data_IF_285772842868
#
_entry.id   IF_285772842868
#
_cell.length_a   1.000
_cell.length_b   1.000
_cell.length_c   1.000
_cell.angle_alpha   90.00
_cell.angle_beta   90.00
_cell.angle_gamma   90.00
#
_symmetry.space_group_name_H-M   'P 1'
#
loop_
_entity.id
_entity.type
_entity.pdbx_description
1 polymer ?
#
# COMPACT_ATOMS: atom_id res chain seq x y z
N UNK A 1 2.09 -12.82 -9.72
CA UNK A 1 2.22 -11.28 -10.53
C UNK A 1 2.28 -11.46 -11.83
N UNK A 2 2.72 -11.89 -12.40
CA UNK A 2 2.99 -12.24 -13.81
C UNK A 2 2.03 -12.36 -14.70
N UNK A 3 1.05 -12.66 -14.43
CA UNK A 3 -0.38 -13.32 -15.49
C UNK A 3 -0.80 -11.60 -15.72
N UNK A 4 -0.72 -10.89 -14.60
CA UNK A 4 -1.15 -9.86 -14.18
C UNK A 4 -0.51 -8.28 -15.12
N UNK A 5 0.96 -8.71 -14.72
CA UNK A 5 2.02 -7.53 -15.75
C UNK A 5 1.83 -7.50 -17.19
N UNK A 6 1.58 -8.72 -17.62
CA UNK A 6 2.04 -9.32 -19.31
C UNK A 6 2.47 -8.83 -20.27
N UNK A 7 3.14 -7.54 -19.80
CA UNK A 7 4.30 -6.81 -20.58
C UNK A 7 5.06 -5.95 -19.73
N UNK A 8 6.21 -5.22 -20.38
CA UNK A 8 7.27 -4.43 -19.95
C UNK A 8 6.74 -3.74 -19.18
N UNK A 9 5.97 -2.97 -19.57
CA UNK A 9 5.55 -1.70 -18.75
C UNK A 9 4.60 -2.15 -17.79
N UNK A 10 4.13 -2.91 -17.84
CA UNK A 10 3.08 -3.97 -16.36
C UNK A 10 3.81 -4.47 -15.51
N UNK A 11 5.15 -4.77 -16.22
CA UNK A 11 6.27 -5.22 -15.12
C UNK A 11 7.43 -3.91 -14.57
N UNK A 12 7.12 -2.87 -15.00
CA UNK A 12 8.26 -1.66 -15.06
C UNK A 12 6.65 -1.12 -14.20
N UNK A 13 5.59 -0.61 -14.07
CA UNK A 13 4.93 -0.13 -13.25
C UNK A 13 4.51 -0.84 -11.74
N UNK A 14 4.91 -2.54 -11.76
CA UNK A 14 4.71 -2.98 -10.56
C UNK A 14 6.24 -2.70 -9.86
N UNK A 15 7.13 -2.79 -10.59
CA UNK A 15 8.67 -2.43 -10.16
C UNK A 15 8.42 -1.19 -9.66
N UNK A 16 8.25 -0.19 -10.04
CA UNK A 16 8.05 1.35 -9.82
C UNK A 16 7.17 1.71 -8.74
N UNK A 17 6.11 0.88 -8.37
CA UNK A 17 5.68 0.43 -6.73
C UNK A 17 6.58 0.57 -5.99
N UNK A 18 7.16 -1.02 -6.15
CA UNK A 18 7.73 -1.49 -5.15
C UNK A 18 8.93 -0.67 -4.56
N UNK A 19 9.61 -0.02 -5.72
CA UNK A 19 10.73 0.91 -5.23
C UNK A 19 10.16 1.99 -4.74
N UNK A 20 8.88 2.72 -5.24
CA UNK A 20 8.31 3.45 -4.19
C UNK A 20 8.53 3.43 -3.05
N UNK A 21 8.21 2.30 -2.42
CA UNK A 21 7.87 1.61 -0.64
C UNK A 21 9.38 1.97 -0.54
N UNK A 22 10.24 1.25 -1.32
CA UNK A 22 11.58 1.44 -0.96
C UNK A 22 12.36 2.77 -0.61
N UNK A 23 11.96 3.78 -1.68
CA UNK A 23 12.51 5.34 -1.81
C UNK A 23 12.08 6.16 -0.39
N UNK A 24 10.68 5.79 0.07
CA UNK A 24 9.51 6.39 0.55
C UNK A 24 10.10 6.04 1.94
N UNK A 25 10.65 5.01 2.14
CA UNK A 25 11.06 4.19 3.72
C UNK A 25 9.92 3.68 4.31
N UNK A 26 8.41 3.38 3.43
CA UNK A 26 7.38 2.83 4.28
C UNK A 26 7.40 1.57 5.16
N UNK A 27 8.10 0.60 4.99
CA UNK A 27 8.49 -0.26 5.83
C UNK A 27 9.00 -0.18 7.10
N UNK A 28 10.16 0.75 7.13
CA UNK A 28 10.51 1.37 8.38
C UNK A 28 9.79 2.32 9.04
N UNK A 29 8.66 3.12 8.51
CA UNK A 29 7.81 3.57 9.25
C UNK A 29 6.86 2.99 9.32
N UNK A 30 6.32 1.70 9.15
CA UNK A 30 5.52 1.30 9.56
C UNK A 30 5.73 0.33 10.52
N UNK A 31 6.72 0.11 10.72
CA UNK A 31 7.77 -0.73 11.97
C UNK A 31 7.71 0.33 12.82
N UNK A 32 8.18 1.51 12.68
CA UNK A 32 8.40 2.63 13.83
C UNK A 32 6.95 2.50 14.94
N UNK A 33 5.66 2.99 13.62
CA UNK A 33 4.48 3.17 14.41
C UNK A 33 3.86 2.37 15.02
N UNK A 34 4.04 0.94 14.31
CA UNK A 34 3.58 -0.46 14.87
C UNK A 34 4.48 -1.07 16.62
N UNK A 35 5.59 -0.29 16.64
CA UNK A 35 6.09 -0.20 17.90
C UNK A 35 5.92 0.89 18.79
N UNK A 36 5.49 2.16 18.41
CA UNK A 36 4.91 3.09 19.17
C UNK A 36 3.32 3.07 20.11
N UNK A 37 2.94 2.27 18.71
CA UNK A 37 1.52 1.85 18.92
C UNK A 37 1.38 0.83 20.18
N UNK A 38 2.13 -0.41 20.03
CA UNK A 38 2.32 -1.33 20.96
C UNK A 38 3.50 -0.84 22.48
N UNK A 39 3.97 -0.02 22.37
CA UNK A 39 4.85 0.45 23.56
C UNK A 39 3.68 1.53 24.24
N UNK A 40 2.99 2.21 23.47
CA UNK A 40 2.12 2.91 23.92
C UNK A 40 0.36 2.27 24.80
N UNK A 41 0.35 1.13 24.33
CA UNK A 41 -0.61 -0.09 24.73
C UNK A 41 -0.16 -0.57 25.97
N UNK A 42 1.09 -0.91 26.06
CA UNK A 42 1.74 -1.66 27.39
C UNK A 42 1.58 -0.23 28.34
N UNK A 43 2.42 0.52 28.07
CA UNK A 43 1.98 1.79 29.01
C UNK A 43 0.67 2.06 29.77
N UNK A 44 -0.06 1.93 29.10
CA UNK A 44 -1.22 2.18 29.19
C UNK A 44 -1.83 1.28 30.32
N UNK A 45 -2.19 -0.07 30.30
CA UNK A 45 -2.48 -1.13 30.48
C UNK A 45 -1.40 -1.12 31.92
N UNK A 46 -0.09 -0.80 31.81
CA UNK A 46 0.47 -0.55 33.03
C UNK A 46 -0.36 0.37 34.45
N UNK A 47 -0.53 2.02 33.41
CA UNK A 47 -1.17 2.53 34.19
C UNK A 47 -2.61 2.89 34.69
N UNK A 48 -3.41 1.87 33.84
CA UNK A 48 -4.59 1.17 34.27
C UNK A 48 -4.81 0.12 35.23
N UNK A 49 -3.53 -0.39 35.68
CA UNK A 49 -3.48 -1.65 36.02
C UNK A 49 -4.12 -2.55 36.27
N UNK A 50 -3.64 -2.77 34.63
CA UNK A 50 -3.65 -4.58 33.74
C UNK A 50 -5.61 -4.41 32.93
N UNK A 51 -5.83 -3.37 33.64
CA UNK A 51 -7.35 -3.34 32.78
C UNK A 51 -7.53 -3.83 31.07
N UNK A 52 -6.68 -3.14 30.72
CA UNK A 52 -6.53 -3.77 29.32
C UNK A 52 -6.25 -5.40 28.65
N UNK A 53 -5.42 -6.00 29.36
CA UNK A 53 -4.87 -6.98 29.81
C UNK A 53 -6.34 -7.88 30.17
N UNK A 54 -7.04 -7.47 30.81
CA UNK A 54 -7.89 -7.93 31.33
C UNK A 54 -9.85 -8.21 30.31
N UNK A 55 -9.54 -7.45 29.83
CA UNK A 55 -10.61 -6.90 28.81
C UNK A 55 -10.49 -7.87 27.88
N UNK A 56 -8.75 -8.24 27.65
CA UNK A 56 -8.32 -8.95 26.48
C UNK A 56 -8.54 -11.07 27.07
N UNK A 57 -8.38 -10.50 28.00
CA UNK A 57 -8.53 -12.45 28.77
C UNK A 57 -10.08 -12.68 28.81
N UNK A 58 -11.10 -12.00 29.03
CA UNK A 58 -12.39 -12.03 29.60
C UNK A 58 -13.10 -12.06 28.03
N UNK A 59 -12.68 -11.19 26.99
CA UNK A 59 -13.68 -11.70 25.39
C UNK A 59 -12.74 -12.22 24.96
N UNK A 60 -11.24 -13.01 25.36
CA UNK A 60 -10.72 -14.00 24.24
C UNK A 60 -10.11 -12.94 23.14
N UNK A 61 -10.40 -11.60 22.92
CA UNK A 61 -10.23 -10.74 21.54
C UNK A 61 -8.86 -9.93 22.39
N UNK A 62 -8.41 -9.57 21.20
CA UNK A 62 -7.16 -8.26 21.45
C UNK A 62 -8.01 -7.22 20.94
N UNK A 63 -8.75 -6.74 21.75
CA UNK A 63 -9.37 -5.18 21.75
C UNK A 63 -8.38 -3.68 21.03
N UNK A 64 -7.49 -4.08 21.79
CA UNK A 64 -6.48 -3.07 21.92
C UNK A 64 -5.78 -2.87 19.84
N UNK A 65 -5.26 -4.30 19.81
CA UNK A 65 -4.74 -4.80 18.73
C UNK A 65 -5.89 -4.57 17.64
N UNK A 66 -7.14 -4.47 17.81
CA UNK A 66 -8.25 -4.67 17.27
C UNK A 66 -8.39 -3.05 16.18
N UNK A 67 -8.53 -2.22 17.20
CA UNK A 67 -8.60 -1.09 17.41
C UNK A 67 -7.32 -0.07 16.32
N UNK A 68 -6.22 -0.24 16.98
CA UNK A 68 -5.41 -0.01 16.21
C UNK A 68 -5.23 -0.30 15.19
N UNK A 69 -5.45 -1.65 14.33
CA UNK A 69 -4.90 -1.55 13.03
C UNK A 69 -6.14 -1.26 12.31
N UNK A 70 -7.68 -1.13 12.76
CA UNK A 70 -8.65 -0.74 12.00
C UNK A 70 -8.60 1.30 12.00
N UNK A 71 -8.06 1.86 13.02
CA UNK A 71 -8.25 3.27 13.19
C UNK A 71 -6.87 3.96 12.67
N UNK A 72 -5.69 3.21 13.36
CA UNK A 72 -4.43 3.80 12.88
C UNK A 72 -3.67 3.14 12.06
N UNK A 73 -3.62 1.96 11.85
CA UNK A 73 -2.41 1.60 10.93
C UNK A 73 -3.10 0.90 9.48
N UNK A 74 -4.29 0.57 9.01
CA UNK A 74 -5.11 0.71 7.98
C UNK A 74 -5.64 1.96 7.13
N UNK A 75 -5.75 2.83 7.43
CA UNK A 75 -6.23 4.54 7.19
C UNK A 75 -4.45 4.60 6.89
N UNK A 76 -3.56 4.58 7.27
CA UNK A 76 -1.88 4.91 6.76
C UNK A 76 -1.26 3.79 5.82
N UNK A 77 -1.47 2.65 6.14
CA UNK A 77 -1.47 1.92 4.70
C UNK A 77 -1.88 2.26 3.58
N UNK A 78 -3.18 2.81 3.45
CA UNK A 78 -3.88 2.94 2.17
C UNK A 78 -3.26 4.32 1.97
N UNK A 79 -2.65 5.29 2.97
CA UNK A 79 -2.04 7.01 2.34
C UNK A 79 -0.60 6.03 1.98
N UNK A 80 0.33 5.28 2.64
CA UNK A 80 1.63 4.69 1.99
C UNK A 80 1.24 4.20 0.08
N UNK A 81 0.62 3.47 0.04
CA UNK A 81 0.20 2.57 -1.39
C UNK A 81 -0.01 4.10 -2.12
N UNK A 82 -1.28 4.66 -1.95
CA UNK A 82 -1.67 5.77 -2.55
C UNK A 82 -0.29 6.65 -3.19
N UNK A 83 0.53 7.13 -2.04
CA UNK A 83 2.32 7.21 -2.47
C UNK A 83 3.13 6.53 -2.93
N UNK A 84 3.34 5.68 -3.18
CA UNK A 84 3.62 4.39 -3.57
C UNK A 84 3.21 4.14 -4.98
N UNK A 85 1.67 4.31 -5.35
CA UNK A 85 1.48 4.67 -6.97
C UNK A 85 1.56 5.79 -7.26
N UNK A 86 1.52 7.19 -6.73
CA UNK A 86 1.78 8.48 -7.28
C UNK A 86 3.33 8.04 -7.96
N UNK A 87 4.47 7.61 -6.91
CA UNK A 87 5.72 7.61 -7.07
C UNK A 87 6.16 6.98 -8.39
N UNK A 88 5.52 5.55 -8.37
CA UNK A 88 5.45 4.41 -9.06
C UNK A 88 5.05 4.73 -10.37
N UNK A 89 4.05 5.53 -11.05
CA UNK A 89 3.88 6.13 -12.39
C UNK A 89 4.91 7.06 -12.73
N UNK A 90 5.37 7.90 -11.45
CA UNK A 90 6.35 8.88 -12.07
C UNK A 90 7.65 8.34 -12.29
N UNK A 91 8.00 7.19 -11.47
CA UNK A 91 9.28 6.18 -12.39
C UNK A 91 9.39 5.81 -13.32
N UNK A 92 8.24 5.19 -13.64
CA UNK A 92 7.50 4.30 -14.75
C UNK A 92 7.83 5.50 -15.78
N UNK A 93 7.18 6.70 -15.89
CA UNK A 93 6.98 7.83 -16.78
C UNK A 93 8.52 8.20 -17.55
N UNK A 94 9.44 8.53 -16.36
CA UNK A 94 10.42 8.84 -16.30
C UNK A 94 11.36 8.17 -16.75
N UNK A 95 11.31 6.88 -17.21
CA UNK A 95 11.69 5.27 -17.65
C UNK A 95 11.47 5.30 -18.59
N UNK A 96 10.34 6.06 -19.47
CA UNK A 96 10.05 5.76 -20.50
C UNK A 96 8.98 4.79 -21.07
N UNK A 97 8.35 4.11 -19.94
CA UNK A 97 7.47 2.92 -19.91
C UNK A 97 5.83 3.96 -19.66
N UNK A 98 5.16 3.29 -20.51
CA UNK A 98 3.42 3.19 -20.78
C UNK A 98 3.12 3.13 -19.64
N UNK A 99 2.92 4.04 -18.44
CA UNK A 99 2.31 4.23 -17.16
C UNK A 99 0.51 4.16 -17.36
N UNK A 100 0.28 4.07 -18.03
CA UNK A 100 -1.04 3.56 -18.33
C UNK A 100 -1.37 1.98 -17.89
N UNK A 101 -0.55 1.06 -17.94
CA UNK A 101 -0.08 0.01 -17.51
C UNK A 101 -0.51 -0.24 -15.90
N UNK A 102 -0.02 0.88 -15.23
CA UNK A 102 -0.36 0.81 -14.09
C UNK A 102 -2.10 0.65 -13.14
N UNK A 103 -2.76 1.56 -14.06
CA UNK A 103 -4.16 0.93 -13.84
C UNK A 103 -4.47 -0.25 -14.39
N UNK A 104 -4.18 -0.76 -15.51
CA UNK A 104 -4.92 -1.99 -15.91
C UNK A 104 -4.15 -2.90 -15.24
N UNK A 105 -2.81 -2.84 -14.51
CA UNK A 105 -2.38 -3.68 -13.82
C UNK A 105 -3.70 -3.99 -12.37
N UNK A 106 -4.00 -3.38 -11.99
CA UNK A 106 -4.62 -3.22 -10.65
C UNK A 106 -6.34 -3.73 -11.40
N UNK A 107 -6.69 -3.26 -12.70
CA UNK A 107 -7.60 -3.84 -12.83
C UNK A 107 -8.27 -5.35 -13.65
N UNK A 108 -6.66 -5.36 -13.68
CA UNK A 108 -6.53 -7.11 -13.98
C UNK A 108 -6.39 -7.71 -12.86
N UNK A 109 -5.97 -7.75 -11.70
CA UNK A 109 -5.75 -8.31 -10.48
C UNK A 109 -6.94 -7.96 -10.01
N UNK A 110 -8.21 -7.45 -9.75
CA UNK A 110 -9.44 -7.13 -9.47
C UNK A 110 -9.89 -7.97 -9.88
N UNK A 111 -9.78 -8.31 -11.62
CA UNK A 111 -10.96 -9.44 -12.26
C UNK A 111 -10.07 -10.90 -11.86
N UNK A 112 -8.68 -11.10 -12.14
CA UNK A 112 -8.62 -12.46 -11.49
C UNK A 112 -8.94 -12.80 -10.08
N UNK A 113 -8.94 -12.07 -9.07
CA UNK A 113 -9.54 -12.11 -7.68
C UNK A 113 -11.21 -12.21 -7.26
N UNK A 114 -11.63 -12.16 -8.66
CA UNK A 114 -13.29 -12.42 -8.46
C UNK A 114 -13.74 -13.98 -7.90
N UNK A 115 -13.67 -13.94 -6.93
CA UNK A 115 -14.59 -15.79 -6.14
C UNK A 115 -13.20 -16.14 -5.94
N UNK A 116 -11.93 -15.69 -5.76
CA UNK A 116 -10.97 -17.05 -5.47
C UNK A 116 -10.11 -16.19 -4.16
N UNK A 117 -9.30 -16.89 -3.58
CA UNK A 117 -8.07 -16.32 -2.54
C UNK A 117 -7.44 -15.32 -3.24
N UNK A 118 -7.51 -14.04 -2.91
CA UNK A 118 -6.45 -12.84 -3.29
C UNK A 118 -4.72 -13.60 -3.56
N UNK A 119 -4.28 -12.94 -4.91
CA UNK A 119 -3.22 -13.39 -4.98
C UNK A 119 -2.08 -12.52 -3.74
N UNK A 120 -0.62 -13.63 -3.55
CA UNK A 120 -0.03 -12.93 -2.88
C UNK A 120 0.42 -10.72 -2.55
N UNK A 121 0.15 -11.03 -4.14
CA UNK A 121 0.70 -9.62 -3.75
C UNK A 121 -0.26 -8.96 -3.35
N UNK A 122 -1.98 -9.12 -3.72
CA UNK A 122 -3.23 -8.23 -3.29
C UNK A 122 -2.93 -8.35 -1.70
N UNK A 123 -2.47 -9.45 -1.00
CA UNK A 123 -2.44 -9.47 0.30
C UNK A 123 -2.07 -8.30 1.50
N UNK A 124 -0.76 -8.13 0.28
CA UNK A 124 0.36 -6.63 1.13
C UNK A 124 -0.25 -5.43 0.89
N UNK A 125 -0.65 -5.65 -0.83
CA UNK A 125 -1.24 -4.37 -1.62
C UNK A 125 -2.22 -4.35 -2.03
N UNK A 126 -3.72 -4.29 -1.09
CA UNK A 126 -4.93 -4.65 -1.92
C UNK A 126 -5.31 -3.26 -2.71
N UNK A 127 -6.18 -3.76 -3.61
CA UNK A 127 -6.59 -2.98 -4.62
C UNK A 127 -7.80 -2.33 -4.03
N UNK A 128 -8.35 -0.91 -4.63
CA UNK A 128 -9.79 -0.40 -4.43
C UNK A 128 -9.96 0.50 -5.31
N UNK A 129 -11.41 0.52 -6.24
CA UNK A 129 -11.56 1.71 -6.91
C UNK A 129 -11.13 2.74 -6.37
N UNK A 130 -10.67 3.41 -5.43
CA UNK A 130 -10.75 4.65 -5.13
C UNK A 130 -8.96 4.84 -5.42
N UNK A 131 -8.08 3.54 -5.35
CA UNK A 131 -6.89 3.54 -6.00
C UNK A 131 -6.75 3.64 -7.41
N UNK A 132 -7.56 3.27 -8.16
CA UNK A 132 -7.70 3.22 -9.39
C UNK A 132 -8.59 4.76 -10.01
N UNK A 133 -9.36 5.32 -8.95
CA UNK A 133 -9.83 6.24 -9.34
C UNK A 133 -8.66 7.62 -9.77
N UNK A 134 -7.60 7.53 -8.25
CA UNK A 134 -6.59 8.66 -8.31
C UNK A 134 -5.57 8.52 -8.94
N UNK A 135 -5.08 7.59 -9.08
CA UNK A 135 -4.19 6.78 -10.60
C UNK A 135 -4.81 7.37 -11.79
N UNK A 136 -6.61 7.23 -12.21
CA UNK A 136 -6.53 7.82 -13.86
C UNK A 136 -6.60 9.64 -13.76
N UNK A 137 -6.84 9.34 -12.15
CA UNK A 137 -7.43 11.78 -12.13
C UNK A 137 -5.89 11.77 -12.59
N UNK A 138 -4.61 11.47 -11.82
CA UNK A 138 -3.26 12.07 -11.65
C UNK A 138 -2.02 11.81 -13.04
N UNK A 139 -3.11 10.93 -14.32
CA UNK A 139 -1.95 10.21 -15.00
C UNK A 139 -1.46 11.46 -15.82
N UNK A 140 -2.43 12.28 -15.97
CA UNK A 140 -2.28 13.01 -17.26
C UNK A 140 -0.99 14.65 -16.63
N UNK A 141 -1.14 14.33 -15.41
CA UNK A 141 -0.63 15.14 -14.65
C UNK A 141 0.85 14.74 -14.94
N UNK A 142 1.40 13.45 -14.76
CA UNK A 142 2.14 12.61 -14.44
C UNK A 142 2.93 12.69 -15.70
N UNK A 143 2.36 12.39 -17.03
CA UNK A 143 3.09 12.46 -18.31
C UNK A 143 3.43 13.69 -18.77
N UNK A 144 2.10 15.06 -18.03
CA UNK A 144 2.93 16.54 -18.49
C UNK A 144 4.09 16.70 -17.59
N UNK A 145 4.19 16.20 -16.45
CA UNK A 145 5.49 17.22 -15.65
C UNK A 145 6.77 15.87 -15.42
N UNK A 146 6.45 14.99 -16.04
CA UNK A 146 7.72 13.81 -15.79
C UNK A 146 7.69 13.03 -16.84
N UNK A 147 8.17 13.71 -18.16
CA UNK A 147 8.43 13.22 -19.46
C UNK A 147 9.41 11.97 -19.26
N UNK A 148 9.88 11.49 -20.41
CA UNK A 148 10.82 10.39 -20.39
C UNK A 148 12.46 11.27 -20.58
N UNK A 149 12.82 10.69 -19.55
CA UNK A 149 14.04 11.59 -19.46
C UNK A 149 15.15 10.36 -21.11
N UNK A 150 15.56 11.56 -21.61
CA UNK A 150 16.09 11.36 -23.00
C UNK A 150 18.04 10.76 -22.05
N UNK A 151 18.24 9.31 -22.77
CA UNK A 151 19.50 8.61 -21.76
C UNK A 151 20.38 9.37 -23.29
N UNK A 152 21.04 9.91 -23.85
CA UNK A 152 22.25 10.56 -24.42
C UNK A 152 23.66 9.59 -24.16
#
# INVERSE_FOLDING_TARGET
>A
ILEATKNTDGLAAVMGHEIAHAVAKHSVERASRATLVNTSAQLIDIFSGGKLSQVNRTTGMNTVGLITQIGLLNPFNRKQESEADYLGMIFSSLSGYDIRETVKIWERMKELNKGKEPPEFMSTHPSSDNRIRDLNEKMNDVILDYPPIEIS
#
